data_IF_211664881597
#
_entry.id   IF_211664881597
#
_cell.length_a   1.000
_cell.length_b   1.000
_cell.length_c   1.000
_cell.angle_alpha   90.00
_cell.angle_beta   90.00
_cell.angle_gamma   90.00
#
_symmetry.space_group_name_H-M   'P 1'
#
loop_
_entity.id
_entity.type
_entity.pdbx_description
1 polymer ?
#
# COMPACT_ATOMS: atom_id res chain seq x y z
N UNK A 1 3.70 -18.47 -27.05
CA UNK A 1 3.27 -17.32 -25.71
C UNK A 1 4.97 -17.34 -25.58
N UNK A 2 5.18 -16.01 -25.73
CA UNK A 2 6.20 -15.48 -25.24
C UNK A 2 6.77 -15.20 -23.96
N UNK A 3 7.21 -16.17 -23.19
CA UNK A 3 7.35 -16.46 -21.44
C UNK A 3 9.00 -15.39 -20.70
N UNK A 4 9.78 -14.91 -21.55
CA UNK A 4 11.14 -14.52 -20.94
C UNK A 4 11.99 -15.35 -21.07
N UNK A 5 13.42 -15.08 -21.09
CA UNK A 5 14.53 -16.62 -21.15
C UNK A 5 14.42 -17.00 -19.45
N UNK A 6 14.48 -18.66 -19.00
CA UNK A 6 15.18 -19.06 -17.80
C UNK A 6 16.12 -18.68 -17.87
N UNK A 7 16.97 -18.31 -17.01
CA UNK A 7 18.50 -17.82 -16.38
C UNK A 7 18.50 -18.46 -14.91
N UNK A 8 17.85 -19.04 -14.05
CA UNK A 8 17.84 -20.03 -13.35
C UNK A 8 16.84 -20.81 -13.05
N UNK A 9 17.01 -22.14 -12.65
CA UNK A 9 15.74 -22.95 -12.43
C UNK A 9 15.05 -23.58 -13.20
N UNK A 10 13.72 -23.60 -13.08
CA UNK A 10 13.05 -24.14 -14.44
C UNK A 10 12.61 -25.89 -14.18
N UNK A 11 13.04 -26.13 -13.31
CA UNK A 11 12.97 -27.56 -13.10
C UNK A 11 11.23 -27.93 -12.24
N UNK A 12 10.47 -28.87 -12.69
CA UNK A 12 9.29 -29.28 -12.41
C UNK A 12 9.06 -30.78 -11.80
N UNK A 13 8.46 -30.81 -10.48
CA UNK A 13 8.07 -32.07 -10.06
C UNK A 13 6.61 -32.37 -10.12
N UNK A 14 6.06 -33.01 -11.07
CA UNK A 14 4.48 -32.84 -10.88
C UNK A 14 3.76 -33.65 -9.89
N UNK A 15 4.53 -34.82 -9.41
CA UNK A 15 3.45 -35.90 -8.99
C UNK A 15 4.61 -34.87 -7.26
N UNK A 16 5.09 -34.55 -6.63
CA UNK A 16 5.58 -33.72 -5.76
C UNK A 16 5.14 -32.05 -5.62
N UNK A 17 4.26 -32.02 -6.81
CA UNK A 17 3.85 -29.83 -6.82
C UNK A 17 5.17 -29.58 -6.35
N UNK A 18 6.48 -29.74 -7.07
CA UNK A 18 7.47 -28.76 -7.01
C UNK A 18 7.69 -27.82 -8.17
N UNK A 19 7.22 -26.86 -7.60
CA UNK A 19 8.62 -25.97 -8.92
C UNK A 19 9.68 -25.20 -8.53
N UNK A 20 11.02 -25.88 -8.90
CA UNK A 20 12.21 -24.89 -8.72
C UNK A 20 12.13 -23.25 -8.33
N UNK A 21 12.82 -22.52 -7.24
CA UNK A 21 13.22 -21.26 -7.71
C UNK A 21 13.55 -20.99 -9.07
N UNK A 22 12.81 -19.95 -9.72
CA UNK A 22 12.84 -19.88 -11.18
C UNK A 22 12.86 -18.24 -11.43
N UNK A 23 14.44 -17.82 -12.20
CA UNK A 23 14.30 -16.76 -12.52
C UNK A 23 14.56 -16.74 -14.45
N UNK A 24 13.23 -15.33 -14.45
CA UNK A 24 13.47 -15.09 -15.64
C UNK A 24 13.83 -13.74 -16.50
N UNK A 25 14.69 -13.86 -17.13
CA UNK A 25 15.34 -12.44 -17.42
C UNK A 25 14.27 -12.11 -19.58
N UNK A 26 14.56 -10.83 -19.31
CA UNK A 26 14.06 -10.22 -20.80
C UNK A 26 12.71 -9.99 -20.63
N UNK A 27 12.02 -10.33 -19.66
CA UNK A 27 10.36 -9.92 -19.27
C UNK A 27 9.63 -8.64 -19.50
N UNK A 28 8.88 -8.59 -20.44
CA UNK A 28 8.09 -7.67 -21.06
C UNK A 28 6.86 -7.21 -20.63
N UNK A 29 6.48 -6.15 -20.13
CA UNK A 29 5.10 -6.05 -19.36
C UNK A 29 3.81 -6.63 -19.88
N UNK A 30 3.78 -6.96 -21.33
CA UNK A 30 2.55 -7.47 -21.93
C UNK A 30 2.85 -9.25 -21.90
N UNK A 31 3.80 -9.74 -20.95
CA UNK A 31 3.63 -11.12 -21.19
C UNK A 31 2.99 -11.63 -19.87
N UNK A 32 2.23 -12.80 -20.26
CA UNK A 32 1.10 -13.12 -19.22
C UNK A 32 1.26 -13.52 -17.88
N UNK A 33 3.17 -13.81 -17.61
CA UNK A 33 3.19 -13.73 -16.31
C UNK A 33 3.45 -12.37 -15.02
N UNK A 34 3.43 -11.44 -16.11
CA UNK A 34 2.96 -9.98 -15.38
C UNK A 34 1.50 -9.21 -15.19
N UNK A 35 0.61 -10.30 -15.59
CA UNK A 35 -1.13 -9.80 -16.05
C UNK A 35 -1.39 -10.51 -14.15
N UNK A 36 -0.95 -11.70 -13.65
CA UNK A 36 -1.52 -12.00 -13.22
C UNK A 36 -0.56 -12.19 -11.03
N UNK A 37 -1.39 -12.16 -10.27
CA UNK A 37 -0.12 -12.30 -9.02
C UNK A 37 0.62 -14.05 -8.84
N UNK A 38 1.60 -13.71 -9.43
CA UNK A 38 2.29 -15.31 -9.33
C UNK A 38 2.28 -16.23 -8.36
N UNK A 39 2.04 -15.74 -7.21
CA UNK A 39 2.11 -16.99 -6.17
C UNK A 39 3.03 -17.87 -6.03
N UNK A 40 3.59 -18.28 -6.26
CA UNK A 40 4.59 -19.19 -6.62
C UNK A 40 6.16 -18.98 -6.67
N UNK A 41 6.89 -19.71 -6.80
CA UNK A 41 8.33 -19.33 -6.70
C UNK A 41 9.46 -19.16 -8.15
N UNK A 42 8.49 -18.15 -8.97
CA UNK A 42 8.90 -17.16 -10.16
C UNK A 42 9.39 -15.80 -9.83
N UNK A 43 10.47 -15.66 -10.22
CA UNK A 43 10.72 -13.88 -9.86
C UNK A 43 11.30 -13.71 -11.33
N UNK A 44 10.21 -12.69 -12.10
CA UNK A 44 10.41 -12.47 -13.43
C UNK A 44 11.32 -11.14 -13.08
N UNK A 45 12.52 -10.55 -13.92
CA UNK A 45 13.20 -9.74 -13.97
C UNK A 45 12.70 -8.39 -15.61
N UNK A 46 12.51 -7.23 -15.24
CA UNK A 46 12.72 -6.26 -15.73
C UNK A 46 13.46 -5.37 -15.96
N UNK A 47 14.23 -5.02 -16.82
CA UNK A 47 15.22 -3.83 -16.94
C UNK A 47 14.60 -2.12 -16.88
N UNK A 48 14.48 -1.30 -16.94
CA UNK A 48 14.49 -0.23 -16.97
C UNK A 48 16.30 0.95 -17.28
N UNK A 49 15.79 2.08 -17.86
CA UNK A 49 16.73 2.87 -17.70
C UNK A 49 16.39 4.40 -17.01
N UNK A 50 15.70 4.22 -16.76
CA UNK A 50 15.39 5.38 -15.56
C UNK A 50 14.14 5.32 -14.55
N UNK A 51 14.04 6.23 -13.36
CA UNK A 51 13.30 5.69 -12.84
C UNK A 51 11.88 6.30 -12.93
N UNK A 52 11.81 6.93 -14.00
CA UNK A 52 10.56 7.33 -14.66
C UNK A 52 9.40 6.29 -15.12
N UNK A 53 9.96 5.45 -15.86
CA UNK A 53 9.43 4.51 -16.26
C UNK A 53 8.90 3.54 -15.12
N UNK A 54 9.81 3.33 -13.92
CA UNK A 54 9.51 2.45 -12.96
C UNK A 54 8.18 2.79 -12.18
N UNK A 55 8.02 4.34 -11.99
CA UNK A 55 7.10 5.22 -11.38
C UNK A 55 5.75 5.16 -12.56
N UNK A 56 5.43 5.26 -13.67
CA UNK A 56 4.67 5.19 -14.85
C UNK A 56 4.31 3.67 -14.97
N UNK A 57 5.04 2.80 -14.71
CA UNK A 57 4.76 1.20 -15.07
C UNK A 57 3.85 0.90 -13.11
N UNK A 58 4.47 1.30 -11.89
CA UNK A 58 4.06 0.99 -11.00
C UNK A 58 2.28 1.79 -10.85
N UNK A 59 2.47 2.82 -11.56
CA UNK A 59 1.05 3.64 -11.28
C UNK A 59 0.14 2.97 -12.37
N UNK A 60 0.33 2.60 -13.43
CA UNK A 60 -0.60 1.89 -14.44
C UNK A 60 -1.05 1.19 -14.14
N UNK A 61 -0.79 -0.04 -13.22
CA UNK A 61 -1.33 -1.00 -12.32
C UNK A 61 -1.83 -0.45 -10.99
N UNK A 62 -2.58 -2.15 -10.73
CA UNK A 62 -3.54 -2.14 -9.08
C UNK A 62 -2.49 -2.32 -8.21
N UNK A 63 -3.27 -0.72 -7.54
CA UNK A 63 -1.99 -0.59 -6.21
C UNK A 63 -1.66 -2.13 -5.45
N UNK A 64 -0.35 -2.26 -5.22
CA UNK A 64 -0.14 -3.68 -4.60
C UNK A 64 -0.04 -3.25 -3.59
N UNK A 65 -0.18 -4.98 -2.64
CA UNK A 65 -0.21 -4.35 -1.02
C UNK A 65 1.04 -4.17 -0.44
N UNK A 66 2.25 -4.58 -1.56
CA UNK A 66 3.48 -3.80 -0.66
C UNK A 66 4.82 -3.24 -2.02
N UNK A 67 5.80 -2.77 -1.84
CA UNK A 67 6.05 -1.78 -2.29
C UNK A 67 7.75 -1.93 -1.51
N UNK A 68 8.62 -2.64 -2.28
CA UNK A 68 9.80 -3.00 -2.29
C UNK A 68 11.10 -1.95 -2.98
N UNK A 69 11.60 -1.03 -2.14
CA UNK A 69 12.53 -0.35 -2.77
C UNK A 69 14.11 -0.80 -2.71
N UNK A 70 15.10 -1.29 -2.81
CA UNK A 70 16.88 -1.54 -2.66
C UNK A 70 17.08 -0.01 -3.46
N UNK A 71 17.99 0.34 -2.46
CA UNK A 71 19.34 1.83 -2.92
C UNK A 71 19.05 3.05 -1.76
N UNK A 72 19.13 3.83 -1.81
CA UNK A 72 19.70 4.98 -1.13
C UNK A 72 18.27 5.91 -0.49
N UNK A 73 18.19 6.21 0.40
CA UNK A 73 17.28 6.46 0.96
C UNK A 73 16.52 8.15 0.49
N UNK A 74 17.17 8.93 -0.71
CA UNK A 74 16.72 10.04 -1.13
C UNK A 74 16.03 9.78 -2.34
N UNK A 75 16.37 8.86 -2.80
CA UNK A 75 15.85 8.37 -4.12
C UNK A 75 14.47 7.72 -3.80
N UNK A 76 14.65 6.74 -2.56
CA UNK A 76 13.44 6.17 -2.08
C UNK A 76 12.41 6.97 -1.71
N UNK A 77 12.58 7.78 -0.93
CA UNK A 77 11.19 8.97 -0.32
C UNK A 77 10.86 9.55 -1.82
N UNK A 78 11.86 9.67 -2.73
CA UNK A 78 10.87 10.44 -3.82
C UNK A 78 10.02 9.58 -5.07
N UNK A 79 10.35 8.18 -5.13
CA UNK A 79 9.76 7.00 -5.02
C UNK A 79 8.59 6.85 -4.59
N UNK A 80 8.39 6.94 -3.47
CA UNK A 80 7.52 6.69 -2.60
C UNK A 80 6.45 7.57 -2.50
N UNK A 81 7.09 9.02 -2.79
CA UNK A 81 5.66 9.98 -3.09
C UNK A 81 5.13 10.27 -4.09
N UNK A 82 5.22 9.32 -5.25
CA UNK A 82 5.04 9.36 -6.24
C UNK A 82 4.29 8.20 -6.93
N UNK A 83 4.33 7.17 -5.65
CA UNK A 83 3.74 5.57 -6.03
C UNK A 83 2.49 5.06 -4.76
N UNK A 84 1.76 4.53 -4.44
CA UNK A 84 0.91 4.13 -3.48
C UNK A 84 0.57 2.39 -3.62
N UNK A 85 1.11 1.89 -2.62
CA UNK A 85 0.88 0.34 -1.81
C UNK A 85 0.22 0.94 -0.03
N UNK A 86 0.18 -0.57 -0.33
CA UNK A 86 -0.60 -0.94 1.36
C UNK A 86 0.35 -0.63 2.23
N UNK A 87 1.34 -1.44 2.41
CA UNK A 87 3.21 -1.04 3.01
C UNK A 87 4.19 -1.33 2.01
N UNK A 88 5.55 -0.78 2.84
CA UNK A 88 6.36 -1.57 2.02
C UNK A 88 7.82 -1.52 3.05
N UNK A 89 8.78 -1.30 2.41
CA UNK A 89 10.36 -1.64 2.90
C UNK A 89 11.61 -0.72 2.06
N UNK A 90 12.00 -0.33 2.29
CA UNK A 90 13.81 0.07 2.09
C UNK A 90 14.65 -0.62 2.11
N UNK A 91 15.56 -1.29 1.31
CA UNK A 91 16.54 -2.40 1.89
C UNK A 91 16.38 -3.79 2.36
N UNK A 92 14.81 -3.81 2.36
CA UNK A 92 14.16 -5.34 3.06
C UNK A 92 13.12 -5.48 2.06
N UNK A 93 12.64 -6.88 2.72
CA UNK A 93 11.01 -7.64 2.06
C UNK A 93 10.37 -7.96 3.35
N UNK A 94 9.08 -7.54 3.42
CA UNK A 94 8.41 -8.61 4.52
C UNK A 94 8.25 -8.01 5.71
N UNK A 95 9.10 -7.54 6.28
CA UNK A 95 9.69 -7.03 7.56
C UNK A 95 8.86 -5.59 8.21
N UNK A 96 8.20 -5.12 7.28
CA UNK A 96 7.17 -4.07 7.67
C UNK A 96 5.86 -4.74 8.15
N UNK A 97 5.79 -5.86 7.90
CA UNK A 97 4.28 -6.73 8.33
C UNK A 97 4.92 -7.34 10.03
N UNK A 98 6.02 -7.77 9.74
CA UNK A 98 5.81 -8.00 11.75
C UNK A 98 6.40 -7.52 12.79
N UNK A 99 6.07 -5.44 12.61
CA UNK A 99 5.81 -4.70 14.04
C UNK A 99 4.42 -4.46 13.71
N UNK A 100 4.62 -5.34 14.91
CA UNK A 100 2.66 -4.72 15.44
C UNK A 100 2.48 -3.12 15.90
N UNK A 101 4.04 -2.30 15.81
CA UNK A 101 3.99 -1.11 15.88
C UNK A 101 3.53 -0.24 14.27
N UNK A 102 3.43 -1.17 13.29
CA UNK A 102 2.89 -0.86 12.30
C UNK A 102 1.61 -1.11 11.42
N UNK A 103 0.68 -0.73 11.09
CA UNK A 103 -0.94 -0.58 10.74
C UNK A 103 -0.28 -1.91 9.38
N UNK A 104 -0.83 -2.91 8.96
CA UNK A 104 -0.80 -3.98 7.81
C UNK A 104 -2.33 -3.73 7.34
N UNK A 105 -2.22 -3.59 6.24
CA UNK A 105 -3.29 -3.36 5.07
C UNK A 105 -3.42 -2.58 3.41
N UNK A 106 -3.40 -3.39 2.86
CA UNK A 106 -4.08 -2.83 1.38
C UNK A 106 -4.54 -1.56 1.17
N UNK A 107 -4.43 -1.10 0.20
CA UNK A 107 -4.82 -0.29 -0.52
C UNK A 107 -6.11 -0.27 -1.89
N UNK A 108 -7.11 0.04 -2.19
CA UNK A 108 -8.07 -0.12 -3.66
C UNK A 108 -8.17 -1.48 -3.82
N UNK A 109 -7.46 -1.92 -4.85
CA UNK A 109 -7.46 -4.05 -5.03
C UNK A 109 -6.84 -4.84 -4.47
N UNK A 110 -5.56 -3.99 -3.34
CA UNK A 110 -5.00 -4.73 -2.57
C UNK A 110 -6.00 -5.11 -1.41
N UNK A 111 -6.88 -4.34 -1.04
CA UNK A 111 -7.71 -3.96 -0.01
C UNK A 111 -8.16 -2.85 0.83
N UNK A 112 -8.40 -2.81 2.04
CA UNK A 112 -8.81 -1.53 2.33
C UNK A 112 -9.00 -1.79 3.86
N UNK A 113 -9.15 -0.68 4.86
CA UNK A 113 -8.86 -0.69 6.41
C UNK A 113 -7.20 -1.21 6.32
N UNK A 114 -6.93 -1.57 7.68
CA UNK A 114 -5.51 -1.55 8.69
C UNK A 114 -5.89 -2.44 9.93
N UNK A 115 -4.79 -3.17 10.52
CA UNK A 115 -4.83 -4.20 11.23
C UNK A 115 -3.42 -4.52 12.03
N UNK A 116 -3.04 -4.96 13.04
CA UNK A 116 -1.90 -5.16 13.83
C UNK A 116 -1.67 -4.28 14.61
N UNK A 117 -1.34 -4.39 16.24
CA UNK A 117 -1.25 -4.14 17.56
C UNK A 117 -2.48 -3.31 17.62
N UNK A 118 -2.60 -2.25 17.72
CA UNK A 118 -3.16 -0.92 18.34
C UNK A 118 -4.74 -0.99 17.40
N UNK A 119 -3.94 -0.84 15.43
CA UNK A 119 -4.82 -0.42 14.91
C UNK A 119 -5.63 -1.59 14.48
N UNK A 120 -5.51 -3.44 15.16
CA UNK A 120 -6.60 -4.11 15.51
C UNK A 120 -7.91 -4.02 16.20
N UNK A 121 -7.12 -3.48 17.35
CA UNK A 121 -8.13 -2.64 18.48
C UNK A 121 -9.27 -1.91 17.92
N UNK A 122 -8.56 -0.66 16.95
CA UNK A 122 -9.20 0.01 16.82
C UNK A 122 -9.89 -0.60 15.14
N UNK A 123 -9.89 -1.29 15.03
CA UNK A 123 -10.64 -1.86 13.56
C UNK A 123 -11.84 -2.78 13.97
N UNK A 124 -11.43 -3.32 15.31
CA UNK A 124 -12.83 -4.10 15.79
C UNK A 124 -13.69 -3.73 17.21
N UNK A 125 -13.59 -2.26 16.99
CA UNK A 125 -13.98 -1.82 18.23
C UNK A 125 -14.80 -0.64 17.19
N UNK A 126 -16.10 -0.03 18.44
CA UNK A 126 -16.89 1.41 17.70
C UNK A 126 -16.26 2.43 18.64
N UNK A 127 -15.79 3.36 17.79
CA UNK A 127 -15.12 4.67 18.28
C UNK A 127 -15.96 5.69 18.69
N UNK A 128 -16.90 5.47 19.83
CA UNK A 128 -18.32 6.29 20.46
C UNK A 128 -17.93 7.44 20.72
N UNK A 129 -18.09 8.92 20.02
CA UNK A 129 -17.93 9.86 20.29
C UNK A 129 -19.18 10.07 21.07
N UNK A 130 -19.10 10.66 22.39
CA UNK A 130 -19.69 11.28 23.40
C UNK A 130 -19.27 13.12 23.82
N UNK A 131 -20.45 13.66 23.64
CA UNK A 131 -20.09 14.98 24.25
C UNK A 131 -20.77 15.38 25.90
N UNK A 132 -20.29 16.14 26.50
CA UNK A 132 -20.82 16.12 28.28
C UNK A 132 -21.38 18.09 27.71
N UNK A 133 -22.32 17.98 27.95
CA UNK A 133 -22.81 19.70 28.41
C UNK A 133 -23.14 19.97 29.69
N UNK A 134 -22.55 20.90 30.31
CA UNK A 134 -22.92 21.06 31.60
C UNK A 134 -24.47 22.13 31.96
N UNK A 135 -25.14 21.99 33.04
CA UNK A 135 -26.76 22.04 33.04
C UNK A 135 -26.38 23.38 33.48
N UNK A 136 -25.69 24.37 33.62
CA UNK A 136 -25.41 25.78 34.25
C UNK A 136 -25.25 26.73 33.10
N UNK A 137 -24.26 26.41 32.16
CA UNK A 137 -23.67 27.51 31.12
C UNK A 137 -24.08 26.61 29.36
N UNK A 138 -25.07 27.88 29.09
CA UNK A 138 -25.94 27.32 27.65
C UNK A 138 -25.67 28.28 26.75
N UNK A 139 -24.56 28.44 26.02
CA UNK A 139 -24.16 29.31 25.07
C UNK A 139 -24.78 29.71 24.24
N UNK A 140 -25.68 30.60 24.05
CA UNK A 140 -26.97 31.87 23.09
C UNK A 140 -26.72 31.63 22.13
N UNK A 141 -24.88 31.10 21.66
CA UNK A 141 -24.84 31.01 19.69
C UNK A 141 -25.31 30.09 18.78
N UNK A 142 -26.32 28.97 19.67
CA UNK A 142 -26.94 27.76 19.00
C UNK A 142 -27.98 28.26 18.92
N UNK A 143 -28.50 29.43 19.39
CA UNK A 143 -30.32 29.60 19.41
C UNK A 143 -30.46 31.16 18.74
N UNK A 144 -31.63 30.91 17.90
CA UNK A 144 -32.43 32.35 17.31
C UNK A 144 -32.69 33.28 18.13
N UNK A 145 -32.62 34.65 17.64
CA UNK A 145 -32.18 34.87 16.61
C UNK A 145 -30.81 34.74 16.83
N UNK A 146 -30.04 34.69 15.61
CA UNK A 146 -28.29 34.34 15.42
C UNK A 146 -27.87 35.70 15.81
N UNK A 147 -28.09 36.45 16.65
CA UNK A 147 -27.31 37.98 16.60
C UNK A 147 -25.76 38.40 16.56
N UNK A 148 -25.24 37.03 17.05
CA UNK A 148 -23.79 37.27 17.35
C UNK A 148 -23.40 36.78 16.10
N UNK A 149 -24.07 36.41 14.77
CA UNK A 149 -23.39 35.26 13.36
C UNK A 149 -22.97 36.57 12.54
N UNK A 150 -23.57 37.71 12.42
CA UNK A 150 -22.85 38.78 11.75
C UNK A 150 -21.11 39.01 11.97
N UNK A 151 -20.97 39.15 13.68
CA UNK A 151 -19.69 39.54 13.66
C UNK A 151 -18.67 37.86 13.87
N UNK A 152 -19.41 36.98 13.39
CA UNK A 152 -18.19 35.53 13.97
C UNK A 152 -18.53 35.47 12.14
N UNK A 153 -18.82 35.83 11.10
CA UNK A 153 -18.54 35.78 9.87
C UNK A 153 -17.57 36.95 9.45
N UNK A 154 -17.06 37.90 10.36
CA UNK A 154 -15.67 38.78 10.04
C UNK A 154 -14.67 38.20 10.30
N UNK A 155 -14.00 37.31 11.08
CA UNK A 155 -13.12 36.18 11.63
C UNK A 155 -12.88 34.96 10.94
N UNK A 156 -13.90 34.31 10.15
CA UNK A 156 -14.17 33.14 9.04
C UNK A 156 -13.53 34.18 8.12
#
# INVERSE_FOLDING_TARGET
MQHGKIKYGGQIDMEQKYIAPTLIEDVQPDFPIMHEEIFGPILPVMTFEDLGQVVTYVNENEKPLAFYYFGNHKTAKEILMKTTSGGGCINDTIMHVSSHHLPFGGVGNSGMNKYHGRDSFLAFSNERSIVISPFWIDLPFKYPPFRYFKWIKKFI
#
